data_IF_264328240846
#
_entry.id   IF_264328240846
#
_cell.length_a   1.000
_cell.length_b   1.000
_cell.length_c   1.000
_cell.angle_alpha   90.00
_cell.angle_beta   90.00
_cell.angle_gamma   90.00
#
_symmetry.space_group_name_H-M   'P 1'
#
loop_
_entity.id
_entity.type
_entity.pdbx_description
1 polymer ?
#
# COMPACT_ATOMS: atom_id res chain seq x y z
N UNK A 1 -15.65 26.38 -20.42
CA UNK A 1 -15.86 25.41 -22.37
C UNK A 1 -17.32 25.50 -21.95
N UNK A 2 -17.90 26.00 -23.07
CA UNK A 2 -19.61 25.89 -23.14
C UNK A 2 -20.20 24.44 -23.41
N UNK A 3 -20.78 23.96 -22.79
CA UNK A 3 -21.56 22.80 -23.40
C UNK A 3 -22.49 23.28 -24.04
N UNK A 4 -23.14 22.54 -25.65
CA UNK A 4 -24.44 22.56 -25.56
C UNK A 4 -24.77 21.45 -25.98
N UNK A 5 -25.89 21.34 -25.16
CA UNK A 5 -26.71 19.95 -25.26
C UNK A 5 -28.24 20.16 -26.36
N UNK A 6 -28.22 19.58 -26.95
CA UNK A 6 -29.63 19.61 -27.63
C UNK A 6 -30.20 18.31 -28.00
N UNK A 7 -31.17 17.84 -27.73
CA UNK A 7 -32.18 16.70 -27.34
C UNK A 7 -33.08 16.76 -29.15
N UNK A 8 -32.74 15.87 -29.83
CA UNK A 8 -33.74 15.76 -30.85
C UNK A 8 -34.66 14.48 -30.64
N UNK A 9 -36.32 14.63 -31.11
CA UNK A 9 -37.16 13.52 -30.60
C UNK A 9 -37.94 13.42 -29.17
N UNK A 10 -37.79 14.49 -28.10
CA UNK A 10 -38.52 14.57 -27.01
C UNK A 10 -39.61 15.37 -26.82
N UNK A 11 -40.88 14.75 -26.91
CA UNK A 11 -42.19 14.89 -26.49
C UNK A 11 -42.73 16.07 -25.52
N UNK A 12 -43.07 17.31 -26.11
CA UNK A 12 -43.46 18.48 -25.34
C UNK A 12 -43.87 18.12 -24.20
N UNK A 13 -44.68 17.05 -23.56
CA UNK A 13 -45.00 16.57 -22.47
C UNK A 13 -44.19 16.13 -21.37
N UNK A 14 -42.96 16.16 -21.53
CA UNK A 14 -41.32 15.36 -21.01
C UNK A 14 -40.73 16.14 -20.42
N UNK A 15 -40.62 16.60 -19.15
CA UNK A 15 -39.43 17.82 -18.38
C UNK A 15 -38.71 16.41 -18.32
N UNK A 16 -37.04 16.52 -18.77
CA UNK A 16 -35.67 16.51 -18.51
C UNK A 16 -35.12 16.69 -17.40
N UNK A 17 -34.85 16.32 -16.44
CA UNK A 17 -33.91 17.00 -14.83
C UNK A 17 -32.74 16.02 -15.30
N UNK A 18 -31.90 17.24 -16.17
CA UNK A 18 -30.42 16.86 -15.88
C UNK A 18 -29.17 17.67 -15.15
N UNK A 19 -29.16 17.08 -14.15
CA UNK A 19 -28.04 17.58 -13.05
C UNK A 19 -27.20 17.38 -13.39
N UNK A 20 -25.84 17.98 -13.74
CA UNK A 20 -24.24 17.69 -14.14
C UNK A 20 -23.76 18.38 -12.97
N UNK A 21 -22.87 17.49 -12.27
CA UNK A 21 -22.06 18.71 -10.79
C UNK A 21 -20.50 18.58 -11.89
N UNK A 22 -19.53 19.49 -12.41
CA UNK A 22 -18.65 20.08 -12.43
C UNK A 22 -17.89 20.60 -11.29
N UNK A 23 -16.73 19.71 -10.75
CA UNK A 23 -16.13 20.60 -9.74
C UNK A 23 -14.59 20.80 -10.35
N UNK A 24 -14.26 22.55 -10.79
CA UNK A 24 -13.28 22.76 -11.30
C UNK A 24 -12.58 23.13 -10.12
N UNK A 25 -11.49 22.60 -9.99
CA UNK A 25 -10.41 23.29 -9.09
C UNK A 25 -9.58 24.19 -9.36
N UNK A 26 -10.06 25.68 -8.57
CA UNK A 26 -9.50 27.06 -9.94
C UNK A 26 -7.89 26.90 -8.71
N UNK A 27 -6.86 27.05 -9.95
CA UNK A 27 -5.54 26.79 -9.27
C UNK A 27 -5.22 28.32 -8.52
N UNK A 28 -4.60 28.49 -7.71
CA UNK A 28 -4.23 29.84 -6.42
C UNK A 28 -4.01 30.99 -7.51
N UNK A 29 -4.03 31.96 -7.91
CA UNK A 29 -3.55 33.03 -8.81
C UNK A 29 -2.61 33.87 -7.95
N UNK A 30 -1.25 34.08 -7.97
CA UNK A 30 -0.51 35.08 -6.90
C UNK A 30 -0.24 36.34 -7.92
N UNK A 31 -0.09 37.21 -7.85
CA UNK A 31 0.28 38.32 -8.42
C UNK A 31 1.83 39.15 -7.83
N UNK A 32 2.23 39.54 -8.46
CA UNK A 32 4.00 40.03 -8.53
C UNK A 32 3.90 40.08 -7.02
N UNK A 33 3.41 40.96 -5.94
CA UNK A 33 3.04 40.94 -4.61
C UNK A 33 2.70 40.33 -3.67
N UNK A 34 2.56 39.08 -4.10
CA UNK A 34 1.95 37.59 -3.43
C UNK A 34 0.78 37.72 -3.10
N UNK A 35 -0.12 38.69 -3.35
CA UNK A 35 -1.54 38.87 -3.26
C UNK A 35 -2.54 37.81 -3.89
N UNK A 36 -3.26 37.23 -3.35
CA UNK A 36 -4.47 36.37 -4.64
C UNK A 36 -4.77 37.08 -5.07
N UNK A 37 -5.29 36.74 -6.93
CA UNK A 37 -6.07 37.63 -7.59
C UNK A 37 -7.33 36.62 -7.78
N UNK A 38 -8.14 37.37 -7.86
CA UNK A 38 -9.79 37.55 -7.77
C UNK A 38 -9.59 37.57 -9.75
N UNK A 39 -9.88 36.20 -10.02
CA UNK A 39 -10.20 36.15 -11.52
C UNK A 39 -11.37 37.02 -11.92
N UNK A 40 -12.39 36.91 -11.54
CA UNK A 40 -13.32 37.81 -11.72
C UNK A 40 -13.67 39.49 -11.53
N UNK A 41 -12.35 39.92 -11.23
CA UNK A 41 -12.18 41.52 -11.38
C UNK A 41 -10.83 41.42 -11.74
N UNK A 42 -9.99 40.66 -12.49
CA UNK A 42 -8.57 40.64 -13.13
C UNK A 42 -9.18 40.83 -14.73
N UNK A 43 -7.70 42.04 -15.51
CA UNK A 43 -8.18 41.84 -16.74
C UNK A 43 -6.94 40.83 -17.56
N UNK A 44 -6.83 40.06 -16.85
CA UNK A 44 -5.35 39.28 -17.19
C UNK A 44 -6.25 38.35 -18.42
N UNK A 45 -5.16 38.51 -19.15
CA UNK A 45 -5.14 37.18 -20.52
C UNK A 45 -4.88 36.14 -20.07
N UNK A 46 -5.37 34.72 -20.67
CA UNK A 46 -5.04 33.19 -20.38
C UNK A 46 -4.32 32.66 -20.58
N UNK A 47 -2.74 32.97 -21.12
CA UNK A 47 -1.33 33.53 -21.13
C UNK A 47 -0.63 33.84 -19.84
N UNK A 48 -1.49 34.70 -19.64
CA UNK A 48 -0.73 35.57 -18.23
C UNK A 48 -1.16 34.90 -17.15
N UNK A 49 -2.40 34.24 -16.94
CA UNK A 49 -2.78 33.27 -16.28
C UNK A 49 -2.32 32.34 -15.92
N UNK A 50 -2.14 31.41 -17.00
CA UNK A 50 -0.95 30.36 -17.37
C UNK A 50 0.80 30.27 -16.63
N UNK A 51 0.94 31.77 -16.87
CA UNK A 51 2.42 32.50 -16.50
C UNK A 51 2.23 32.38 -15.24
N UNK A 52 0.96 32.78 -14.55
CA UNK A 52 1.38 32.72 -12.56
C UNK A 52 0.36 31.40 -11.75
N UNK A 53 0.39 30.33 -13.37
CA UNK A 53 0.17 29.01 -12.14
C UNK A 53 1.10 28.69 -11.71
N UNK A 54 1.31 28.11 -10.42
CA UNK A 54 2.51 27.48 -9.66
C UNK A 54 1.78 25.86 -10.22
N UNK A 55 2.23 25.05 -11.09
CA UNK A 55 2.39 23.59 -10.89
C UNK A 55 2.75 23.43 -9.48
N UNK A 56 2.03 22.58 -8.33
CA UNK A 56 1.85 22.18 -6.88
C UNK A 56 2.92 20.98 -6.71
N UNK A 57 4.11 21.18 -6.44
CA UNK A 57 5.36 20.58 -6.07
C UNK A 57 4.71 19.31 -5.10
N UNK A 58 3.81 19.29 -4.31
CA UNK A 58 3.20 18.68 -3.59
C UNK A 58 2.93 17.70 -3.89
N UNK A 59 3.04 16.67 -4.78
CA UNK A 59 2.08 15.75 -5.55
C UNK A 59 2.39 14.22 -4.70
N UNK A 60 3.33 13.89 -4.17
CA UNK A 60 4.22 12.85 -3.95
C UNK A 60 3.95 12.28 -1.92
N UNK A 61 2.88 12.89 -1.33
CA UNK A 61 2.66 12.37 -0.06
C UNK A 61 1.54 13.81 0.02
N UNK A 62 0.29 12.72 0.54
CA UNK A 62 -0.80 13.68 1.15
C UNK A 62 -0.73 14.35 2.33
N UNK A 63 0.00 15.61 2.37
CA UNK A 63 0.42 16.03 3.44
C UNK A 63 -1.02 17.29 4.16
N UNK A 64 -2.34 16.99 3.11
CA UNK A 64 -3.22 17.57 3.50
C UNK A 64 -4.36 17.93 4.48
N UNK A 65 -4.12 16.77 5.38
CA UNK A 65 -5.01 16.78 6.92
C UNK A 65 -4.66 17.61 7.71
N UNK A 66 -3.11 17.75 7.73
CA UNK A 66 -3.02 19.12 8.69
C UNK A 66 -2.30 20.13 8.00
N UNK A 67 -2.55 20.71 6.57
CA UNK A 67 -1.41 21.88 6.34
C UNK A 67 -2.67 23.09 6.36
N UNK A 68 -4.10 22.60 5.62
CA UNK A 68 -4.92 23.90 5.41
C UNK A 68 -5.51 24.20 7.03
N UNK A 69 -5.10 23.98 8.11
CA UNK A 69 -5.23 24.47 9.50
C UNK A 69 -3.78 25.26 9.34
N UNK A 70 -2.61 25.01 9.46
CA UNK A 70 -1.15 25.55 9.65
C UNK A 70 -1.37 26.98 8.85
N UNK A 71 -1.27 26.26 7.56
CA UNK A 71 -0.78 27.32 6.46
C UNK A 71 -2.23 28.34 6.90
N UNK A 72 -3.09 28.77 7.46
CA UNK A 72 -4.04 29.56 7.78
C UNK A 72 -3.55 30.30 9.09
N UNK A 73 -2.77 29.74 9.71
CA UNK A 73 -2.05 30.13 11.31
C UNK A 73 -0.99 30.71 11.28
N UNK A 74 0.19 30.75 10.67
CA UNK A 74 1.31 31.21 10.13
C UNK A 74 1.39 32.49 9.58
N UNK A 75 0.12 33.29 8.96
CA UNK A 75 -0.03 34.27 8.50
C UNK A 75 -0.65 35.30 9.27
N UNK A 76 -1.23 34.98 10.89
CA UNK A 76 -1.75 35.86 11.59
C UNK A 76 -0.61 35.55 12.85
N UNK A 77 0.17 36.66 13.25
CA UNK A 77 1.30 36.71 14.50
C UNK A 77 0.83 36.09 15.78
N UNK A 78 -0.64 35.95 15.72
CA UNK A 78 -1.23 35.57 16.90
C UNK A 78 -2.04 33.91 16.83
N UNK A 79 -2.17 33.90 15.65
CA UNK A 79 -2.21 32.49 15.21
C UNK A 79 -0.87 31.32 15.20
N UNK A 80 -0.13 32.16 14.89
CA UNK A 80 1.49 31.75 14.52
C UNK A 80 2.10 31.29 15.80
N UNK A 81 2.12 32.23 16.91
CA UNK A 81 2.33 31.89 18.12
C UNK A 81 1.61 30.62 18.72
N UNK A 82 0.41 30.82 18.78
CA UNK A 82 -0.66 30.17 19.18
C UNK A 82 0.01 28.56 18.50
N UNK A 83 -0.09 28.30 17.81
CA UNK A 83 0.34 27.47 16.06
C UNK A 83 1.55 26.68 17.04
N UNK A 84 2.65 27.11 17.52
CA UNK A 84 3.79 26.99 18.03
C UNK A 84 3.59 26.30 19.06
N UNK A 85 2.75 27.46 20.55
CA UNK A 85 2.57 27.06 21.49
C UNK A 85 1.61 25.40 21.48
N UNK A 86 0.13 25.72 20.52
CA UNK A 86 0.09 24.26 20.56
C UNK A 86 0.79 22.99 20.14
N UNK A 87 1.47 23.09 18.96
CA UNK A 87 2.72 22.37 18.70
C UNK A 87 3.49 21.61 19.39
N UNK A 88 4.19 22.78 20.26
CA UNK A 88 4.88 22.58 21.58
C UNK A 88 4.53 21.78 22.48
N UNK A 89 3.38 22.43 22.73
CA UNK A 89 1.85 21.60 23.96
C UNK A 89 1.78 19.76 23.38
N UNK A 90 1.34 20.07 22.29
CA UNK A 90 1.48 18.59 21.47
C UNK A 90 2.47 18.15 21.76
N UNK A 91 4.13 18.13 21.24
CA UNK A 91 5.14 17.64 21.79
C UNK A 91 5.46 17.18 23.44
N UNK A 92 4.72 17.95 24.10
CA UNK A 92 4.61 17.77 25.65
C UNK A 92 3.42 16.89 25.63
N UNK A 93 2.47 16.83 25.29
CA UNK A 93 1.33 15.77 25.86
C UNK A 93 1.78 14.30 25.26
N UNK A 94 2.45 14.06 25.74
CA UNK A 94 2.68 12.26 25.07
C UNK A 94 2.22 11.75 25.56
N UNK A 95 0.60 11.91 25.58
CA UNK A 95 -0.38 10.30 25.30
C UNK A 95 -1.04 10.23 24.36
N UNK A 96 -1.55 8.83 23.92
CA UNK A 96 -1.78 8.32 22.85
C UNK A 96 -3.62 9.04 23.10
N UNK A 97 -3.60 9.30 24.28
CA UNK A 97 -4.94 9.75 24.86
C UNK A 97 -5.01 11.13 24.18
N UNK A 98 -4.19 11.70 24.12
CA UNK A 98 -4.30 13.29 23.40
C UNK A 98 -4.81 13.40 21.91
N UNK A 99 -4.19 12.16 21.23
CA UNK A 99 -4.08 12.24 19.81
C UNK A 99 -5.87 11.71 19.49
N UNK A 100 -6.70 10.99 20.38
CA UNK A 100 -7.76 10.29 20.41
C UNK A 100 -8.71 10.91 21.22
N UNK A 101 -8.41 12.44 21.70
CA UNK A 101 -9.11 12.82 22.45
C UNK A 101 -9.61 14.23 21.23
N UNK A 102 -9.17 14.16 19.77
CA UNK A 102 -9.31 15.10 18.68
C UNK A 102 -10.89 14.33 18.09
N UNK A 103 -10.98 13.25 18.60
CA UNK A 103 -12.51 12.24 17.74
C UNK A 103 -13.55 13.30 17.93
N UNK A 104 -14.22 13.07 17.35
CA UNK A 104 -16.09 14.14 17.78
C UNK A 104 -16.79 13.15 17.51
N UNK A 105 -16.05 11.78 16.77
CA UNK A 105 -17.76 10.73 16.54
C UNK A 105 -18.18 10.52 15.60
N UNK A 106 -17.94 11.47 14.08
CA UNK A 106 -18.17 11.12 13.51
C UNK A 106 -18.08 9.44 12.42
N UNK A 107 -17.87 8.70 12.87
CA UNK A 107 -18.11 6.99 12.71
C UNK A 107 -17.71 7.20 10.95
N UNK A 108 -17.33 7.88 10.52
CA UNK A 108 -16.04 7.43 9.47
C UNK A 108 -15.50 6.64 9.19
N UNK A 109 -14.56 6.14 10.07
CA UNK A 109 -13.44 5.48 10.22
C UNK A 109 -14.17 3.97 10.47
N UNK A 110 -15.18 3.66 10.89
CA UNK A 110 -16.10 2.65 10.79
C UNK A 110 -16.67 1.85 9.75
N UNK A 111 -17.32 2.94 8.75
CA UNK A 111 -17.58 2.88 7.75
C UNK A 111 -16.52 3.18 6.67
N UNK A 112 -15.26 2.96 7.00
CA UNK A 112 -14.29 2.48 5.89
C UNK A 112 -13.68 1.18 6.46
N UNK A 113 -14.21 0.60 7.80
CA UNK A 113 -13.86 -0.35 8.33
C UNK A 113 -14.15 -2.05 7.24
N UNK A 114 -13.12 -2.41 7.13
CA UNK A 114 -13.36 -3.81 6.13
C UNK A 114 -13.95 -5.17 7.39
N UNK A 115 -13.31 -5.13 8.42
CA UNK A 115 -13.32 -5.68 9.80
C UNK A 115 -15.54 -5.60 10.20
N UNK A 116 -16.15 -4.58 9.67
CA UNK A 116 -17.44 -4.64 9.36
C UNK A 116 -18.31 -5.53 8.66
N UNK A 117 -17.45 -6.43 8.00
CA UNK A 117 -18.27 -7.19 7.26
C UNK A 117 -18.50 -9.00 7.96
N UNK A 118 -17.13 -8.79 8.76
CA UNK A 118 -17.20 -9.71 9.73
C UNK A 118 -17.93 -10.09 10.93
N UNK A 119 -18.37 -9.04 11.46
CA UNK A 119 -18.89 -8.66 12.28
C UNK A 119 -20.58 -8.29 12.27
N UNK A 120 -20.86 -8.38 11.04
CA UNK A 120 -22.77 -7.92 10.45
C UNK A 120 -23.17 -6.39 11.03
N UNK A 121 -22.23 -5.58 10.79
CA UNK A 121 -22.55 -4.03 10.88
C UNK A 121 -22.71 -3.38 12.36
N UNK A 122 -22.29 -4.57 13.11
CA UNK A 122 -22.33 -3.97 14.58
C UNK A 122 -21.07 -2.97 14.61
N UNK A 123 -20.98 -1.66 15.65
CA UNK A 123 -20.26 -0.40 15.71
C UNK A 123 -19.03 -1.60 16.49
N UNK A 124 -18.30 -1.25 15.86
CA UNK A 124 -17.02 -1.95 16.28
C UNK A 124 -15.61 -1.01 15.89
N UNK A 125 -15.57 0.36 17.07
CA UNK A 125 -14.38 0.83 17.32
C UNK A 125 -13.81 0.20 17.96
N UNK A 126 -13.16 -0.97 17.30
CA UNK A 126 -12.18 -1.80 18.00
C UNK A 126 -11.36 -0.99 18.70
N UNK A 127 -10.69 0.04 18.06
CA UNK A 127 -10.13 1.27 18.32
C UNK A 127 -10.59 2.16 19.23
N UNK A 128 -11.55 2.62 19.63
CA UNK A 128 -12.20 4.02 20.19
C UNK A 128 -12.47 2.54 21.86
N UNK A 129 -12.90 1.67 21.43
CA UNK A 129 -13.75 1.06 22.58
C UNK A 129 -11.87 0.08 23.19
N UNK A 130 -11.35 -0.45 22.44
CA UNK A 130 -9.80 -0.84 23.09
C UNK A 130 -9.25 0.54 24.19
N UNK A 131 -9.37 1.74 23.38
CA UNK A 131 -9.29 2.92 24.18
C UNK A 131 -9.95 3.05 25.20
N UNK A 132 -11.48 3.30 25.03
CA UNK A 132 -11.80 3.26 26.53
C UNK A 132 -12.20 2.35 27.48
N UNK A 133 -10.82 1.27 27.28
CA UNK A 133 -10.70 -0.04 28.17
C UNK A 133 -11.99 -0.73 28.36
N UNK A 134 -12.68 -0.58 27.16
CA UNK A 134 -13.75 -1.30 26.64
C UNK A 134 -13.76 -2.70 25.61
N UNK A 135 -14.29 -3.45 26.23
CA UNK A 135 -14.56 -4.90 25.19
C UNK A 135 -15.47 -4.94 24.70
N UNK A 136 -15.53 -4.87 23.28
CA UNK A 136 -17.24 -4.86 23.02
C UNK A 136 -16.89 -5.97 22.22
N UNK A 137 -16.37 -7.12 22.40
CA UNK A 137 -16.08 -8.55 22.02
C UNK A 137 -15.13 -8.86 20.59
N UNK A 138 -14.81 -8.25 20.09
CA UNK A 138 -14.17 -8.16 19.06
C UNK A 138 -12.55 -8.02 19.38
N UNK A 139 -11.66 -9.12 18.97
CA UNK A 139 -10.26 -9.41 19.11
C UNK A 139 -9.55 -8.14 18.23
N UNK A 140 -8.78 -7.44 19.01
CA UNK A 140 -7.74 -6.73 18.11
C UNK A 140 -6.97 -7.07 17.27
N UNK A 141 -6.73 -8.46 17.33
CA UNK A 141 -6.02 -8.66 16.63
C UNK A 141 -7.01 -9.40 15.01
N UNK A 142 -8.02 -8.98 15.19
CA UNK A 142 -9.06 -8.82 13.65
C UNK A 142 -8.39 -7.55 13.11
N UNK A 143 -8.01 -6.55 13.54
CA UNK A 143 -7.66 -5.50 12.82
C UNK A 143 -6.42 -5.61 11.59
N UNK A 144 -6.82 -5.31 10.66
CA UNK A 144 -6.28 -5.61 9.43
C UNK A 144 -4.81 -4.93 9.19
N UNK A 145 -5.02 -3.36 10.20
CA UNK A 145 -3.74 -2.66 10.19
C UNK A 145 -3.57 -1.86 8.66
N UNK A 146 -4.91 -1.57 7.93
CA UNK A 146 -4.41 -1.68 6.64
C UNK A 146 -4.58 0.07 6.44
N UNK A 147 -4.85 0.79 7.19
CA UNK A 147 -4.96 2.23 7.18
C UNK A 147 -6.48 3.44 6.76
N UNK A 148 -6.99 2.45 6.50
CA UNK A 148 -8.48 2.73 5.42
C UNK A 148 -8.91 3.91 7.00
N UNK A 149 -9.09 3.44 8.14
CA UNK A 149 -9.54 4.54 9.05
C UNK A 149 -8.58 5.33 9.37
N UNK A 150 -7.04 5.76 9.42
CA UNK A 150 -6.38 6.50 9.63
C UNK A 150 -6.95 7.85 8.16
N UNK A 151 -7.21 7.34 7.12
CA UNK A 151 -7.28 7.83 5.45
C UNK A 151 -8.84 8.52 5.90
N UNK A 152 -9.86 7.83 5.97
CA UNK A 152 -10.75 8.36 6.22
C UNK A 152 -11.05 9.58 7.53
N UNK A 153 -9.98 9.57 8.45
CA UNK A 153 -9.91 10.21 9.57
C UNK A 153 -9.83 12.55 9.26
N UNK A 154 -11.21 13.02 9.56
CA UNK A 154 -10.97 14.03 8.90
C UNK A 154 -10.07 15.02 9.89
N UNK A 155 -9.79 14.46 10.72
CA UNK A 155 -8.66 14.83 12.06
C UNK A 155 -7.43 14.20 12.07
N UNK A 156 -7.62 13.56 11.26
CA UNK A 156 -6.06 12.69 11.04
C UNK A 156 -5.51 11.42 12.37
N UNK A 157 -6.45 11.43 13.05
CA UNK A 157 -6.39 10.55 13.85
C UNK A 157 -5.71 9.46 13.35
N UNK A 158 -3.98 9.11 13.86
CA UNK A 158 -3.33 7.93 13.68
C UNK A 158 -3.62 6.79 14.13
N UNK A 159 -4.66 5.92 13.60
CA UNK A 159 -5.06 4.36 14.60
C UNK A 159 -3.77 3.50 13.94
N UNK A 160 -3.50 3.49 13.29
CA UNK A 160 -1.99 2.54 12.91
C UNK A 160 -1.16 2.41 14.15
N UNK A 161 -0.43 3.86 14.40
CA UNK A 161 0.62 3.83 15.58
C UNK A 161 -0.28 3.13 16.87
N UNK A 162 -1.69 3.22 17.04
CA UNK A 162 -2.27 2.99 18.08
C UNK A 162 -2.16 1.54 18.09
N UNK A 163 -2.41 0.51 17.19
CA UNK A 163 -3.22 -0.77 17.01
C UNK A 163 -1.67 -1.47 17.10
N UNK A 164 -0.27 -0.75 17.02
CA UNK A 164 0.95 -0.98 16.71
C UNK A 164 1.58 -1.17 18.41
N UNK A 165 1.13 -0.22 18.77
CA UNK A 165 1.81 0.01 20.55
C UNK A 165 0.56 -0.85 21.32
N UNK A 166 -0.68 -1.07 21.21
CA UNK A 166 -1.49 -2.11 21.84
C UNK A 166 -1.55 -3.43 21.83
N UNK A 167 -0.79 -3.76 20.55
CA UNK A 167 -0.64 -5.19 20.12
C UNK A 167 0.71 -5.63 21.05
N UNK A 168 2.21 -4.65 21.18
CA UNK A 168 3.21 -4.86 22.11
C UNK A 168 3.06 -4.94 23.22
N UNK A 169 2.11 -4.08 24.08
CA UNK A 169 1.74 -3.86 25.31
C UNK A 169 1.12 -5.92 25.46
N UNK A 170 0.32 -6.32 24.54
CA UNK A 170 -0.05 -7.69 24.72
C UNK A 170 1.12 -8.71 25.12
N UNK A 171 0.92 -9.31 25.89
CA UNK A 171 2.54 -10.66 26.45
C UNK A 171 1.67 -11.77 25.95
N UNK A 172 2.98 -12.52 25.63
CA UNK A 172 2.44 -13.52 24.91
C UNK A 172 2.19 -13.27 23.02
N UNK A 173 1.98 -12.17 22.42
CA UNK A 173 1.20 -11.91 21.00
C UNK A 173 0.25 -12.44 21.03
N UNK A 174 0.07 -12.30 19.33
CA UNK A 174 -1.39 -12.65 19.23
C UNK A 174 -2.21 -14.12 19.47
N UNK A 175 -3.28 -14.42 19.84
CA UNK A 175 -3.76 -15.62 20.34
C UNK A 175 -3.58 -16.68 18.80
N UNK A 176 -3.58 -17.97 18.99
CA UNK A 176 -3.05 -19.06 17.95
C UNK A 176 -4.28 -19.12 17.39
N UNK A 177 -5.29 -18.43 17.90
CA UNK A 177 -6.73 -18.35 17.15
C UNK A 177 -6.62 -17.79 15.94
N UNK A 178 -5.97 -16.34 15.59
CA UNK A 178 -5.72 -16.05 14.77
C UNK A 178 -4.55 -15.90 13.50
N UNK A 179 -3.42 -17.09 14.27
CA UNK A 179 -2.53 -17.41 13.60
C UNK A 179 -2.84 -18.68 12.95
N UNK A 180 -3.26 -19.10 11.49
CA UNK A 180 -3.15 -19.83 10.94
C UNK A 180 -1.70 -20.97 10.76
N UNK A 181 -0.68 -20.09 10.18
CA UNK A 181 0.36 -20.68 9.75
C UNK A 181 1.79 -20.19 11.45
N UNK A 182 1.49 -20.82 12.41
CA UNK A 182 2.16 -20.67 13.60
C UNK A 182 3.68 -21.05 13.58
N UNK A 183 3.89 -21.75 11.91
CA UNK A 183 5.35 -22.54 12.36
C UNK A 183 6.11 -21.14 11.29
N UNK A 184 5.62 -20.25 10.72
CA UNK A 184 5.97 -19.33 10.01
C UNK A 184 6.77 -18.24 10.84
N UNK A 185 5.70 -18.21 12.05
CA UNK A 185 5.88 -17.27 13.20
C UNK A 185 7.12 -17.65 14.06
N UNK A 186 7.06 -18.96 14.37
CA UNK A 186 8.39 -19.80 15.18
C UNK A 186 9.45 -19.81 14.16
N UNK A 187 9.74 -20.40 13.40
CA UNK A 187 10.69 -20.38 12.39
C UNK A 187 11.58 -18.68 11.97
N UNK A 188 10.83 -17.83 11.90
CA UNK A 188 10.90 -16.23 11.77
C UNK A 188 11.43 -15.53 13.54
N UNK A 189 11.03 -16.33 14.64
CA UNK A 189 11.55 -16.17 15.71
C UNK A 189 12.86 -16.73 15.81
N UNK A 190 12.66 -17.78 15.58
CA UNK A 190 13.94 -18.39 15.84
C UNK A 190 15.11 -17.98 15.02
N UNK A 191 15.10 -17.33 13.72
CA UNK A 191 15.70 -16.64 12.75
C UNK A 191 16.19 -15.57 13.57
N UNK A 192 15.65 -15.05 14.08
CA UNK A 192 15.65 -13.76 15.20
C UNK A 192 16.75 -13.84 16.04
N UNK A 193 17.34 -14.70 16.49
CA UNK A 193 18.36 -15.47 17.40
C UNK A 193 19.19 -15.11 16.77
N UNK A 194 20.51 -14.71 17.93
CA UNK A 194 22.12 -14.17 17.12
C UNK A 194 22.74 -15.88 16.54
N UNK A 195 22.72 -16.86 17.38
CA UNK A 195 22.70 -18.02 16.94
C UNK A 195 22.73 -18.62 16.16
N UNK A 196 21.59 -17.45 15.01
CA UNK A 196 21.00 -18.28 13.61
C UNK A 196 21.77 -17.15 12.61
N UNK A 197 22.64 -16.35 12.78
CA UNK A 197 23.66 -15.30 12.60
C UNK A 197 24.59 -15.93 11.51
N UNK A 198 25.18 -17.32 12.12
CA UNK A 198 26.23 -18.48 11.54
C UNK A 198 25.56 -18.82 10.26
N UNK A 199 24.09 -19.09 10.15
CA UNK A 199 23.79 -19.50 8.75
C UNK A 199 23.61 -18.28 7.62
N UNK A 200 23.88 -17.73 8.02
CA UNK A 200 24.08 -16.40 6.63
C UNK A 200 24.93 -16.26 6.17
N UNK A 201 25.74 -15.68 4.85
CA UNK A 201 26.56 -15.60 4.01
C UNK A 201 27.43 -14.30 4.73
N UNK A 202 28.36 -14.16 5.25
CA UNK A 202 29.26 -13.17 5.67
C UNK A 202 28.98 -12.04 4.53
N UNK A 203 29.37 -10.57 4.42
CA UNK A 203 29.32 -9.25 3.57
C UNK A 203 30.48 -9.58 2.70
N UNK A 204 31.48 -10.55 3.33
CA UNK A 204 32.82 -10.41 2.30
C UNK A 204 33.17 -11.21 1.40
N UNK A 205 31.87 -12.35 1.74
CA UNK A 205 32.14 -13.67 1.06
C UNK A 205 30.86 -13.33 0.33
N UNK A 206 30.09 -12.56 0.25
CA UNK A 206 28.51 -12.60 -0.54
C UNK A 206 29.03 -11.84 -2.29
N UNK A 207 28.45 -12.59 -3.42
CA UNK A 207 28.96 -12.18 -4.70
C UNK A 207 28.47 -10.86 -4.93
N UNK A 208 28.15 -9.59 -4.10
CA UNK A 208 27.73 -8.11 -4.33
C UNK A 208 28.76 -7.52 -5.73
N UNK A 209 27.85 -7.59 -6.45
CA UNK A 209 28.31 -7.02 -7.88
C UNK A 209 27.53 -5.51 -8.60
N UNK A 210 26.76 -5.26 -7.68
CA UNK A 210 26.28 -4.29 -7.76
C UNK A 210 25.91 -3.05 -6.86
N UNK A 211 25.49 -1.49 -6.87
CA UNK A 211 24.84 -1.35 -6.05
C UNK A 211 23.92 -1.07 -5.98
N UNK A 212 22.99 -1.42 -7.16
CA UNK A 212 21.77 -1.95 -6.48
C UNK A 212 21.19 -3.13 -5.89
N UNK A 213 20.53 -3.43 -5.05
CA UNK A 213 20.53 -4.71 -4.24
C UNK A 213 19.06 -4.89 -4.62
N UNK A 214 18.40 -6.29 -5.07
CA UNK A 214 16.84 -6.76 -5.21
C UNK A 214 16.91 -8.07 -4.01
N UNK A 215 15.80 -7.80 -2.74
CA UNK A 215 15.23 -8.34 -1.93
C UNK A 215 14.16 -8.79 -2.34
N UNK A 216 13.95 -10.39 -2.05
CA UNK A 216 12.63 -10.84 -2.66
C UNK A 216 11.84 -11.40 -1.84
N UNK A 217 12.08 -11.09 -0.51
CA UNK A 217 10.65 -11.05 0.68
C UNK A 217 11.28 -12.27 1.06
N UNK A 218 9.99 -12.77 1.59
CA UNK A 218 9.77 -14.13 2.02
C UNK A 218 9.49 -15.13 1.56
N UNK A 219 9.40 -15.59 0.23
CA UNK A 219 9.12 -16.19 -1.00
C UNK A 219 9.52 -17.44 -0.85
N UNK A 220 10.66 -17.40 0.00
CA UNK A 220 11.59 -19.18 0.08
C UNK A 220 10.48 -19.73 1.19
N UNK A 221 10.19 -19.07 2.77
CA UNK A 221 9.53 -19.82 3.71
C UNK A 221 8.38 -19.49 3.50
N UNK A 222 7.51 -18.87 2.40
CA UNK A 222 6.31 -19.07 2.35
C UNK A 222 5.94 -20.72 1.48
N UNK A 223 7.35 -21.06 0.66
CA UNK A 223 6.98 -21.58 -0.01
C UNK A 223 6.73 -22.90 0.62
N UNK A 224 8.06 -23.06 1.73
CA UNK A 224 8.36 -24.23 2.79
C UNK A 224 7.19 -24.77 3.52
N UNK A 225 6.82 -23.76 4.74
CA UNK A 225 5.07 -23.61 5.31
C UNK A 225 4.02 -24.36 4.44
N UNK A 226 3.72 -23.61 3.37
CA UNK A 226 2.73 -23.74 2.22
C UNK A 226 3.45 -23.99 1.27
N UNK A 227 3.40 -25.65 1.43
CA UNK A 227 4.09 -26.28 0.30
C UNK A 227 2.87 -26.19 -0.63
N UNK A 228 2.80 -25.33 -1.65
CA UNK A 228 1.83 -24.71 -2.47
C UNK A 228 2.69 -24.30 -4.00
N UNK A 229 4.12 -24.01 -3.94
CA UNK A 229 4.45 -23.68 -4.95
C UNK A 229 4.17 -24.62 -6.07
N UNK A 230 4.43 -26.00 -5.59
CA UNK A 230 5.16 -26.74 -6.68
C UNK A 230 4.88 -28.33 -6.38
N UNK A 231 3.95 -28.52 -5.92
CA UNK A 231 2.67 -29.61 -5.18
C UNK A 231 1.21 -29.72 -4.79
N UNK A 232 0.93 -28.82 -5.10
CA UNK A 232 -0.35 -29.08 -4.64
C UNK A 232 -0.82 -28.66 -6.27
N UNK A 233 -2.46 -29.36 -6.44
CA UNK A 233 -3.40 -28.98 -7.53
C UNK A 233 -3.70 -27.80 -7.50
N UNK A 234 -2.71 -26.80 -8.42
CA UNK A 234 -2.69 -25.53 -8.87
C UNK A 234 -1.73 -24.71 -9.52
N UNK A 235 -1.42 -23.64 -10.20
CA UNK A 235 -0.55 -23.04 -10.79
C UNK A 235 0.57 -22.21 -10.10
N UNK A 236 -0.03 -21.89 -8.58
CA UNK A 236 0.37 -20.42 -7.97
C UNK A 236 2.23 -20.82 -7.94
N UNK A 237 2.81 -19.98 -8.13
CA UNK A 237 4.57 -19.78 -7.85
C UNK A 237 4.74 -18.92 -7.39
N UNK A 238 5.01 -18.48 -6.50
CA UNK A 238 5.44 -16.92 -5.81
C UNK A 238 6.90 -16.94 -5.95
N UNK A 239 7.63 -17.48 -6.38
CA UNK A 239 8.91 -17.31 -6.75
C UNK A 239 8.85 -17.08 -8.24
N UNK A 240 7.43 -17.15 -8.98
CA UNK A 240 7.64 -16.10 -10.47
C UNK A 240 8.27 -14.78 -10.13
N UNK A 241 7.30 -14.34 -9.00
CA UNK A 241 7.93 -13.07 -9.24
C UNK A 241 9.49 -11.97 -9.03
N UNK A 242 10.14 -13.15 -8.63
CA UNK A 242 11.69 -12.89 -8.59
C UNK A 242 12.68 -12.88 -10.08
N UNK A 243 12.07 -14.25 -10.23
CA UNK A 243 12.58 -14.34 -11.83
C UNK A 243 11.81 -13.32 -12.41
N UNK A 244 11.13 -12.81 -12.52
CA UNK A 244 10.27 -12.34 -13.56
C UNK A 244 10.79 -10.62 -13.21
N UNK A 245 11.48 -9.95 -11.93
CA UNK A 245 11.99 -8.94 -11.60
C UNK A 245 13.68 -9.34 -12.46
N UNK A 246 14.39 -10.01 -12.32
CA UNK A 246 15.63 -10.33 -12.75
C UNK A 246 15.75 -10.10 -14.65
N UNK A 247 14.20 -10.93 -15.10
CA UNK A 247 13.90 -11.01 -16.57
C UNK A 247 14.20 -9.10 -17.20
N UNK A 248 13.08 -8.47 -16.13
CA UNK A 248 13.18 -6.96 -16.16
C UNK A 248 13.84 -6.63 -16.51
N UNK A 249 14.87 -6.45 -15.39
CA UNK A 249 16.55 -5.86 -15.32
C UNK A 249 17.75 -5.99 -16.34
N UNK A 250 17.67 -7.44 -16.68
CA UNK A 250 18.09 -7.98 -17.51
C UNK A 250 17.90 -7.48 -18.60
N UNK A 251 16.56 -7.07 -19.33
CA UNK A 251 16.51 -6.64 -20.46
C UNK A 251 16.96 -5.36 -20.14
N UNK A 252 16.54 -4.48 -19.66
CA UNK A 252 16.52 -3.04 -19.02
C UNK A 252 18.05 -2.78 -19.26
N UNK A 253 19.13 -3.86 -19.09
CA UNK A 253 20.67 -4.26 -18.91
C UNK A 253 21.44 -3.60 -17.67
N UNK A 254 20.36 -3.64 -16.57
CA UNK A 254 20.53 -2.81 -15.23
C UNK A 254 21.27 -4.06 -14.51
N UNK A 255 22.20 -3.90 -13.58
CA UNK A 255 23.31 -4.99 -13.39
C UNK A 255 22.48 -4.63 -11.58
N UNK A 256 21.57 -5.41 -11.20
CA UNK A 256 21.35 -5.36 -9.86
C UNK A 256 21.90 -6.99 -9.07
N UNK A 257 22.22 -6.93 -8.18
CA UNK A 257 22.72 -7.82 -6.90
C UNK A 257 21.22 -8.64 -6.36
N UNK A 258 21.37 -10.02 -6.39
CA UNK A 258 20.22 -10.26 -5.41
C UNK A 258 20.41 -10.58 -4.00
N UNK A 259 19.97 -10.22 -3.41
CA UNK A 259 19.99 -10.55 -1.83
C UNK A 259 18.94 -11.41 -1.11
N UNK A 260 19.74 -12.83 -1.29
CA UNK A 260 19.02 -13.73 -0.79
C UNK A 260 18.29 -14.21 0.65
N UNK A 261 17.99 -15.03 0.43
CA UNK A 261 17.50 -15.13 1.94
C UNK A 261 18.90 -15.88 3.13
N UNK A 262 19.48 -16.36 2.37
CA UNK A 262 20.77 -16.41 2.71
C UNK A 262 21.78 -15.63 2.76
N UNK A 263 21.60 -14.59 2.40
CA UNK A 263 22.29 -13.18 2.95
C UNK A 263 21.27 -12.44 4.10
N UNK A 264 19.98 -11.91 3.77
CA UNK A 264 19.33 -11.20 4.48
C UNK A 264 18.37 -11.98 5.19
N UNK A 265 18.22 -11.76 6.44
CA UNK A 265 16.99 -11.94 7.65
C UNK A 265 15.39 -11.95 6.95
N UNK A 266 14.51 -11.61 7.66
CA UNK A 266 13.07 -11.26 7.25
C UNK A 266 13.06 -10.12 7.23
N UNK A 267 12.85 -9.13 6.04
CA UNK A 267 12.11 -7.18 6.99
C UNK A 267 11.39 -7.07 8.02
N UNK A 268 10.77 -8.45 8.70
CA UNK A 268 10.67 -8.37 10.23
C UNK A 268 9.11 -7.79 10.23
N UNK A 269 7.77 -7.46 9.22
CA UNK A 269 6.61 -7.02 8.64
C UNK A 269 5.96 -8.07 9.26
N UNK A 270 5.93 -9.02 9.43
CA UNK A 270 4.65 -9.85 10.23
C UNK A 270 4.45 -9.58 11.91
N UNK A 271 6.49 -10.03 12.61
CA UNK A 271 6.52 -9.63 13.76
C UNK A 271 6.15 -8.22 14.54
N UNK A 272 6.35 -7.07 13.50
CA UNK A 272 6.28 -5.78 13.98
C UNK A 272 4.62 -5.72 13.98
N UNK A 273 3.59 -5.87 13.29
CA UNK A 273 2.04 -5.99 13.24
C UNK A 273 1.61 -6.83 13.88
N UNK A 274 2.16 -8.05 14.19
CA UNK A 274 1.56 -8.89 15.28
C UNK A 274 2.09 -8.82 16.71
N UNK A 275 3.11 -7.57 17.08
CA UNK A 275 3.04 -7.31 18.49
C UNK A 275 4.20 -7.72 18.84
N UNK A 276 5.39 -8.52 17.83
CA UNK A 276 6.45 -9.23 18.87
C UNK A 276 7.73 -8.17 18.85
N UNK A 277 7.78 -7.14 19.06
CA UNK A 277 8.67 -6.16 18.50
C UNK A 277 9.90 -6.58 18.78
N UNK A 278 10.21 -7.43 20.36
CA UNK A 278 11.66 -7.71 19.93
C UNK A 278 12.30 -8.42 19.10
N UNK A 279 11.37 -9.43 18.49
CA UNK A 279 11.60 -10.18 17.13
C UNK A 279 12.36 -9.28 16.28
N UNK A 280 10.99 -8.30 16.02
CA UNK A 280 11.13 -7.45 14.73
C UNK A 280 12.53 -6.63 14.69
N UNK A 281 12.93 -6.08 16.21
CA UNK A 281 13.95 -5.26 16.29
C UNK A 281 15.14 -5.86 15.97
N UNK A 282 15.46 -7.43 16.76
CA UNK A 282 16.60 -8.44 16.11
C UNK A 282 16.56 -8.55 14.60
N UNK A 283 15.36 -9.23 14.08
CA UNK A 283 16.11 -8.95 12.59
C UNK A 283 16.14 -7.34 12.06
N UNK A 284 15.57 -6.96 12.24
CA UNK A 284 16.02 -5.13 12.06
C UNK A 284 17.19 -4.83 12.17
N UNK A 285 17.63 -5.34 13.19
CA UNK A 285 19.20 -4.84 13.73
C UNK A 285 20.24 -5.08 12.77
N UNK A 286 19.87 -6.85 12.67
CA UNK A 286 21.00 -7.76 11.93
C UNK A 286 20.99 -7.12 10.13
N UNK A 287 19.62 -6.96 9.50
CA UNK A 287 19.40 -6.45 8.33
C UNK A 287 20.19 -5.12 8.05
N UNK A 288 19.66 -3.90 9.02
CA UNK A 288 20.29 -2.93 8.90
C UNK A 288 21.96 -3.28 8.96
N UNK A 289 22.58 -3.96 9.45
CA UNK A 289 23.87 -3.60 9.65
C UNK A 289 24.47 -4.17 8.34
N UNK A 290 23.89 -5.57 7.84
CA UNK A 290 24.54 -6.42 6.45
C UNK A 290 24.50 -5.21 5.70
N UNK A 291 22.71 -4.28 5.44
CA UNK A 291 22.72 -3.73 4.32
C UNK A 291 23.92 -2.14 4.63
N UNK A 292 24.59 -1.80 5.65
CA UNK A 292 25.14 -0.98 6.07
C UNK A 292 26.85 -1.20 5.36
N UNK A 293 26.74 -2.45 5.23
CA UNK A 293 28.57 -3.10 5.50
C UNK A 293 28.10 -3.24 3.98
N UNK A 294 27.26 -3.74 3.06
CA UNK A 294 27.34 -4.12 1.86
C UNK A 294 27.71 -3.52 0.90
N UNK A 295 27.75 -2.09 0.57
CA UNK A 295 27.74 -1.01 -0.46
C UNK A 295 26.56 -0.77 -1.02
N UNK A 296 25.85 -0.98 -0.99
CA UNK A 296 24.47 -0.96 -1.43
C UNK A 296 23.93 0.19 -1.33
N UNK A 297 23.74 1.12 -2.37
CA UNK A 297 23.07 2.29 -2.42
C UNK A 297 21.47 2.54 -2.41
N UNK A 298 21.02 1.40 -3.26
CA UNK A 298 19.53 0.88 -3.51
C UNK A 298 19.16 -0.05 -3.20
N UNK A 299 17.81 -0.52 -2.74
CA UNK A 299 17.33 -1.51 -2.00
C UNK A 299 16.31 -1.56 -2.81
N UNK A 300 15.82 -2.18 -3.78
CA UNK A 300 14.61 -2.57 -4.25
C UNK A 300 13.79 -3.83 -3.85
N UNK A 301 12.68 -4.17 -3.97
CA UNK A 301 11.71 -5.10 -3.75
C UNK A 301 10.20 -5.41 -4.00
N UNK A 302 9.70 -6.54 -4.84
CA UNK A 302 8.36 -6.52 -5.47
C UNK A 302 7.64 -6.74 -3.89
N UNK A 303 7.65 -6.53 -3.01
CA UNK A 303 6.68 -7.24 -1.78
C UNK A 303 6.58 -5.86 -1.21
N UNK A 304 4.71 -5.43 -1.70
CA UNK A 304 4.78 -4.17 -0.67
C UNK A 304 5.02 -4.05 0.60
N UNK A 305 4.56 -5.18 1.50
CA UNK A 305 4.91 -4.87 2.78
C UNK A 305 6.67 -4.62 3.23
N UNK A 306 7.33 -5.76 2.57
CA UNK A 306 9.07 -5.01 3.00
C UNK A 306 9.39 -3.97 2.09
N UNK A 307 8.94 -3.63 0.77
CA UNK A 307 8.96 -2.26 0.70
C UNK A 307 8.73 -0.76 1.82
N UNK A 308 6.95 -1.41 2.48
CA UNK A 308 6.87 -0.32 3.52
C UNK A 308 7.70 -0.50 4.65
N UNK A 309 8.51 -1.23 5.01
CA UNK A 309 8.66 -2.12 6.30
C UNK A 309 10.41 -1.49 5.97
N UNK A 310 10.81 -1.64 5.18
CA UNK A 310 12.03 -0.91 4.97
C UNK A 310 12.13 0.33 5.08
N UNK A 311 11.17 1.19 3.92
CA UNK A 311 11.43 2.46 4.21
C UNK A 311 11.12 2.98 5.08
N UNK A 312 9.60 2.91 6.00
CA UNK A 312 9.80 3.25 7.49
C UNK A 312 9.93 3.02 8.76
N UNK A 313 10.53 1.90 8.56
CA UNK A 313 10.79 1.03 9.99
C UNK A 313 12.14 1.27 10.10
N UNK A 314 12.72 0.96 9.63
CA UNK A 314 14.40 0.60 9.01
C UNK A 314 15.43 2.13 9.28
N UNK A 315 16.55 2.57 10.07
CA UNK A 315 17.13 3.51 9.83
C UNK A 315 18.68 2.78 9.03
N UNK A 316 17.81 3.38 7.73
CA UNK A 316 18.95 3.17 6.40
C UNK A 316 19.72 4.23 5.90
N UNK A 317 20.56 4.57 6.83
CA UNK A 317 21.36 6.09 6.38
C UNK A 317 21.92 6.27 4.69
N UNK A 318 21.05 7.33 3.99
CA UNK A 318 20.78 7.30 2.93
C UNK A 318 21.26 6.67 1.63
N UNK A 319 20.25 5.36 1.97
CA UNK A 319 19.61 3.84 1.54
C UNK A 319 18.92 4.27 0.83
N UNK A 320 18.49 4.15 -0.86
CA UNK A 320 17.28 4.68 -1.02
C UNK A 320 16.30 2.99 -1.26
N UNK A 321 15.06 3.18 -0.66
CA UNK A 321 14.12 1.94 -0.75
C UNK A 321 13.23 2.59 -2.15
N UNK A 322 13.14 1.13 -3.16
CA UNK A 322 12.37 1.48 -3.93
C UNK A 322 11.36 0.30 -4.01
N UNK A 323 9.86 0.32 -4.23
CA UNK A 323 9.45 -0.99 -4.77
C UNK A 323 10.01 -1.32 -6.44
N UNK A 324 9.81 -2.20 -7.12
CA UNK A 324 9.82 -2.66 -7.90
C UNK A 324 9.49 -2.05 -9.21
N UNK A 325 8.16 -1.74 -9.23
CA UNK A 325 7.32 -1.11 -10.10
C UNK A 325 7.88 0.82 -10.34
N UNK A 326 8.17 1.27 -8.88
CA UNK A 326 9.10 2.45 -8.95
C UNK A 326 10.43 2.52 -9.51
N UNK A 327 10.92 1.25 -9.61
CA UNK A 327 12.04 1.10 -9.98
C UNK A 327 12.52 1.04 -11.64
N UNK A 328 11.33 0.52 -11.94
CA UNK A 328 11.12 0.30 -13.44
C UNK A 328 10.69 1.73 -13.86
N UNK A 329 10.22 2.74 -13.09
CA UNK A 329 9.22 3.37 -14.29
C UNK A 329 10.71 4.91 -14.01
N UNK A 330 11.33 4.59 -12.96
CA UNK A 330 12.42 5.77 -12.57
C UNK A 330 13.06 5.37 -13.65
N UNK A 331 14.08 3.96 -13.55
CA UNK A 331 15.07 3.53 -14.65
C UNK A 331 14.47 3.96 -16.32
N UNK A 332 13.32 4.69 -16.44
CA UNK A 332 12.45 4.39 -17.70
C UNK A 332 12.54 3.15 -18.66
N UNK A 333 11.53 2.46 -17.74
CA UNK A 333 11.11 1.33 -18.76
C UNK A 333 10.36 1.40 -19.46
N UNK A 334 11.18 1.23 -20.85
CA UNK A 334 10.09 1.56 -22.29
C UNK A 334 10.18 0.53 -23.23
N UNK A 335 9.80 -0.39 -23.28
CA UNK A 335 10.11 -1.51 -24.03
C UNK A 335 9.20 -2.08 -25.19
N UNK A 336 8.14 -1.34 -25.89
CA UNK A 336 7.11 -1.21 -26.73
C UNK A 336 6.86 -3.07 -26.53
N UNK A 337 6.48 -2.87 -25.16
CA UNK A 337 5.25 -4.42 -24.69
C UNK A 337 4.21 -4.54 -25.43
N UNK A 338 4.18 -5.57 -26.08
CA UNK A 338 2.94 -5.74 -26.51
C UNK A 338 2.13 -7.36 -26.21
N UNK A 339 0.55 -7.46 -26.32
CA UNK A 339 0.17 -8.99 -25.63
C UNK A 339 0.15 -9.92 -27.01
N UNK A 340 -0.03 -11.00 -27.10
CA UNK A 340 -0.33 -12.13 -28.37
C UNK A 340 -1.81 -11.47 -28.37
N UNK A 341 -2.68 -11.28 -27.66
CA UNK A 341 -3.41 -11.58 -27.95
C UNK A 341 -4.44 -10.38 -27.08
N UNK A 342 -5.71 -9.43 -27.28
CA UNK A 342 -5.95 -8.04 -26.32
C UNK A 342 -6.72 -8.72 -25.07
N UNK A 343 -6.14 -7.95 -24.28
CA UNK A 343 -6.60 -9.00 -22.40
C UNK A 343 -7.00 -7.85 -21.86
N UNK A 344 -8.40 -7.70 -21.35
CA UNK A 344 -8.57 -7.14 -20.00
C UNK A 344 -8.12 -7.09 -18.94
N UNK A 345 -7.66 -6.35 -18.44
CA UNK A 345 -6.87 -6.37 -17.00
C UNK A 345 -8.04 -5.43 -15.44
N UNK A 346 -7.47 -5.68 -14.45
CA UNK A 346 -7.90 -5.40 -13.10
C UNK A 346 -6.72 -5.07 -12.61
N UNK A 347 -6.48 -4.17 -11.38
CA UNK A 347 -5.85 -3.86 -11.00
C UNK A 347 -5.99 -3.75 -9.53
N UNK A 348 -5.68 -4.47 -8.25
CA UNK A 348 -5.92 -4.42 -7.24
C UNK A 348 -4.81 -4.00 -6.19
N UNK A 349 -4.88 -2.17 -5.77
CA UNK A 349 -4.33 -1.67 -5.09
C UNK A 349 -3.83 -2.68 -3.85
N UNK A 350 -2.39 -3.10 -3.53
CA UNK A 350 -2.04 -3.26 -2.50
C UNK A 350 -2.16 -2.03 -1.16
N UNK A 351 -2.69 -2.33 0.27
CA UNK A 351 -2.49 -1.49 1.29
C UNK A 351 -1.76 -0.92 1.28
N UNK A 352 -0.49 -1.46 1.90
CA UNK A 352 0.83 -1.41 2.19
C UNK A 352 1.43 0.10 0.69
N UNK A 353 1.29 -0.31 0.07
CA UNK A 353 1.95 0.28 -1.13
C UNK A 353 0.98 1.40 -1.71
N UNK A 354 -0.03 1.52 -1.40
CA UNK A 354 -0.99 2.43 -1.63
C UNK A 354 -0.85 3.47 -0.50
N UNK A 355 -2.12 2.62 0.51
CA UNK A 355 -2.07 3.70 1.50
C UNK A 355 -1.24 3.94 2.12
N UNK A 356 -0.50 3.56 2.56
CA UNK A 356 1.07 3.64 3.68
C UNK A 356 2.12 4.67 3.22
N UNK A 357 2.16 4.15 1.35
CA UNK A 357 3.23 4.62 0.65
C UNK A 357 3.15 5.59 -0.47
N UNK A 358 2.05 5.52 -0.62
CA UNK A 358 1.18 6.81 -1.77
C UNK A 358 1.42 6.70 -2.84
N UNK A 359 1.71 5.08 -3.20
CA UNK A 359 2.19 4.98 -4.51
C UNK A 359 0.82 3.61 -5.50
N UNK A 360 0.39 4.64 -6.03
CA UNK A 360 -1.22 4.12 -7.05
C UNK A 360 -0.60 4.43 -8.30
N UNK A 361 0.24 5.35 -8.95
CA UNK A 361 -0.03 5.19 -10.33
C UNK A 361 0.96 4.57 -11.02
N UNK A 362 1.74 4.24 -10.36
CA UNK A 362 3.56 3.81 -11.19
C UNK A 362 2.87 2.09 -11.74
N UNK A 363 2.31 1.69 -10.83
CA UNK A 363 1.74 0.34 -11.37
C UNK A 363 0.74 0.23 -12.63
N UNK A 364 0.44 0.91 -12.46
CA UNK A 364 -0.72 1.53 -14.07
C UNK A 364 -0.10 2.42 -15.13
N UNK A 365 0.91 2.90 -15.10
CA UNK A 365 1.64 3.27 -15.71
C UNK A 365 2.09 2.39 -16.58
N UNK A 366 2.64 1.48 -15.75
CA UNK A 366 3.86 0.28 -16.55
C UNK A 366 2.59 -0.87 -17.34
N UNK A 367 1.35 -0.78 -16.70
CA UNK A 367 0.07 -1.97 -17.16
C UNK A 367 -0.21 -1.37 -18.80
N UNK A 368 -0.72 -0.06 -18.71
CA UNK A 368 -0.89 0.79 -19.65
C UNK A 368 0.09 1.04 -20.90
N UNK A 369 1.11 0.97 -20.74
CA UNK A 369 1.94 0.88 -21.76
C UNK A 369 2.20 -0.15 -22.43
N UNK A 370 1.68 -1.43 -22.32
CA UNK A 370 1.61 -2.81 -22.81
C UNK A 370 0.55 -2.68 -23.94
N UNK A 371 1.07 -2.56 -25.19
CA UNK A 371 0.24 -2.30 -26.46
C UNK A 371 -0.65 -3.95 -26.23
N UNK A 372 -2.00 -3.68 -26.68
CA UNK A 372 -3.13 -4.55 -26.43
C UNK A 372 -3.81 -4.69 -25.36
N UNK A 373 -3.00 -3.83 -24.12
CA UNK A 373 -4.11 -3.95 -22.73
C UNK A 373 -5.12 -3.41 -22.39
N UNK A 374 -5.78 -3.97 -22.04
CA UNK A 374 -7.04 -2.52 -21.01
C UNK A 374 -7.03 -2.71 -19.97
N UNK A 375 -6.65 -1.82 -19.52
CA UNK A 375 -7.21 -1.39 -18.07
C UNK A 375 -8.09 -0.94 -17.74
N UNK A 376 -9.03 -1.76 -16.82
CA UNK A 376 -10.57 -1.32 -16.14
C UNK A 376 -10.35 -1.61 -14.48
N UNK A 377 -10.60 -0.46 -13.91
CA UNK A 377 -10.73 -0.02 -12.05
C UNK A 377 -11.74 -0.97 -11.81
N UNK A 378 -11.42 -1.77 -10.78
CA UNK A 378 -12.34 -1.89 -9.25
C UNK A 378 -13.66 -0.90 -9.36
N UNK A 379 -14.74 -1.03 -8.63
CA UNK A 379 -15.51 -0.09 -8.47
C UNK A 379 -14.28 0.27 -6.94
N UNK A 380 -13.91 -0.36 -5.94
CA UNK A 380 -13.13 0.05 -5.01
C UNK A 380 -11.63 0.12 -5.26
N UNK A 381 -11.19 1.21 -5.91
CA UNK A 381 -9.83 1.37 -6.35
C UNK A 381 -8.60 2.48 -5.93
N UNK A 382 -7.47 2.49 -5.74
CA UNK A 382 -6.89 3.74 -5.19
C UNK A 382 -6.94 3.95 -3.83
N UNK A 383 -7.23 4.65 -3.20
CA UNK A 383 -7.24 4.80 -1.70
C UNK A 383 -8.31 4.44 -0.71
N UNK A 384 -9.26 4.08 -1.57
CA UNK A 384 -10.82 3.46 -1.18
C UNK A 384 -10.96 1.83 -1.29
N UNK A 385 -9.49 1.45 -2.02
CA UNK A 385 -9.28 -0.38 -2.07
C UNK A 385 -9.22 -0.96 -1.35
N UNK A 386 -10.62 -1.68 -1.07
CA UNK A 386 -10.63 -3.20 -0.06
C UNK A 386 -9.29 -3.65 0.22
N UNK A 387 -9.28 -4.14 1.42
CA UNK A 387 -8.09 -5.24 1.58
C UNK A 387 -7.84 -6.51 1.39
N UNK A 388 -7.33 -7.35 1.06
CA UNK A 388 -7.51 -8.64 1.23
C UNK A 388 -7.38 -9.81 1.70
N UNK A 389 -8.07 -8.70 3.22
CA UNK A 389 -8.46 -9.51 4.36
C UNK A 389 -7.56 -10.10 5.34
N UNK A 390 -6.48 -10.09 4.91
CA UNK A 390 -5.34 -11.00 5.63
C UNK A 390 -3.82 -10.14 5.61
N UNK A 391 -3.53 -9.34 6.77
CA UNK A 391 -2.82 -8.96 7.64
C UNK A 391 -1.34 -9.82 8.55
N UNK A 392 0.06 -9.58 8.27
CA UNK A 392 0.73 -10.04 9.35
C UNK A 392 0.70 -11.51 8.99
N UNK A 393 0.18 -12.29 7.79
CA UNK A 393 0.16 -13.57 8.32
C UNK A 393 -1.38 -13.91 9.41
N UNK A 394 -1.58 -13.32 9.70
CA UNK A 394 -2.58 -13.66 10.83
C UNK A 394 -4.59 -13.15 10.17
N UNK A 395 -5.13 -13.91 10.57
CA UNK A 395 -6.79 -13.95 9.96
C UNK A 395 -7.07 -14.74 8.98
N UNK A 396 -5.94 -15.53 8.43
CA UNK A 396 -6.18 -16.57 7.10
C UNK A 396 -7.75 -17.17 8.22
N UNK A 397 -8.93 -16.91 7.93
CA UNK A 397 -10.16 -17.60 8.72
C UNK A 397 -11.25 -17.32 8.00
N UNK A 398 -12.51 -17.86 8.02
CA UNK A 398 -13.76 -17.60 7.73
C UNK A 398 -14.03 -15.91 7.21
N UNK A 399 -13.82 -15.30 8.52
CA UNK A 399 -14.10 -14.27 8.81
C UNK A 399 -13.22 -13.26 7.55
N UNK A 400 -12.33 -13.43 7.37
CA UNK A 400 -11.28 -12.97 5.94
C UNK A 400 -11.18 -13.42 4.82
N UNK A 401 -12.23 -14.49 4.63
CA UNK A 401 -12.64 -15.13 3.52
C UNK A 401 -13.84 -14.17 2.86
N UNK A 402 -14.50 -13.28 3.53
CA UNK A 402 -15.94 -12.65 3.06
C UNK A 402 -15.62 -11.14 2.32
N UNK A 403 -13.86 -11.04 2.71
CA UNK A 403 -13.21 -9.50 2.19
C UNK A 403 -12.86 -9.65 0.57
N UNK A 404 -12.10 -11.27 0.78
CA UNK A 404 -11.35 -11.56 -0.56
C UNK A 404 -12.92 -12.12 -1.85
N UNK A 405 -13.98 -12.83 -1.23
CA UNK A 405 -14.91 -12.54 -1.96
C UNK A 405 -15.59 -11.38 -2.39
N UNK A 406 -15.85 -10.52 -1.39
CA UNK A 406 -16.25 -9.15 -1.91
C UNK A 406 -15.67 -8.71 -2.77
N UNK A 407 -13.88 -8.55 -3.21
CA UNK A 407 -13.11 -8.39 -4.07
C UNK A 407 -13.14 -9.10 -5.30
N UNK A 408 -13.41 -10.43 -5.03
CA UNK A 408 -13.59 -11.63 -6.51
C UNK A 408 -14.33 -10.91 -7.35
N UNK A 409 -15.79 -10.58 -6.13
CA UNK A 409 -17.22 -10.12 -7.20
C UNK A 409 -16.92 -8.84 -7.50
N UNK A 410 -16.24 -7.72 -7.36
CA UNK A 410 -15.42 -6.84 -8.10
C UNK A 410 -14.74 -7.21 -9.08
N UNK A 411 -13.65 -7.94 -9.21
CA UNK A 411 -12.95 -8.11 -10.38
C UNK A 411 -14.35 -8.55 -11.36
N UNK A 412 -14.71 -10.13 -10.82
CA UNK A 412 -16.30 -9.98 -12.24
C UNK A 412 -17.05 -9.22 -12.65
N UNK A 413 -17.13 -7.56 -11.91
CA UNK A 413 -18.00 -6.84 -12.15
C UNK A 413 -17.41 -6.10 -13.65
N UNK A 414 -16.13 -6.11 -13.38
CA UNK A 414 -15.30 -5.34 -14.42
C UNK A 414 -15.11 -6.41 -15.70
N UNK A 415 -15.11 -7.49 -15.53
CA UNK A 415 -15.16 -8.47 -16.35
C UNK A 415 -13.80 -8.90 -17.24
N UNK A 416 -12.72 -8.28 -15.78
CA UNK A 416 -11.21 -8.28 -16.68
C UNK A 416 -11.11 -10.32 -16.24
N UNK A 417 -10.07 -10.51 -17.28
CA UNK A 417 -9.26 -11.65 -17.65
C UNK A 417 -8.18 -12.02 -16.35
N UNK A 418 -7.54 -10.95 -15.96
CA UNK A 418 -6.39 -11.14 -15.24
C UNK A 418 -6.90 -9.69 -13.88
N UNK A 419 -6.44 -10.17 -12.99
CA UNK A 419 -6.24 -9.47 -11.45
C UNK A 419 -4.97 -9.15 -11.46
N UNK A 420 -4.30 -7.99 -11.69
CA UNK A 420 -2.92 -7.56 -11.40
C UNK A 420 -2.71 -7.10 -10.09
N UNK A 421 -1.93 -7.58 -9.42
CA UNK A 421 -1.42 -6.29 -8.16
C UNK A 421 0.00 -6.56 -7.79
N UNK A 422 0.46 -5.97 -6.77
CA UNK A 422 1.78 -5.17 -7.04
C UNK A 422 2.55 -5.93 -5.28
N UNK A 423 1.93 -7.47 -4.84
CA UNK A 423 1.98 -7.59 -3.58
C UNK A 423 2.33 -9.63 -3.84
N UNK A 424 2.99 -10.04 -3.67
CA UNK A 424 3.44 -11.54 -3.85
C UNK A 424 2.60 -11.85 -2.72
N UNK A 425 1.82 -11.37 -1.23
CA UNK A 425 1.25 -11.83 -0.49
C UNK A 425 -0.17 -11.75 -0.85
N UNK A 426 -0.47 -10.94 -1.16
CA UNK A 426 -1.94 -10.66 -2.12
C UNK A 426 -2.29 -11.63 -2.85
N UNK A 427 -1.39 -12.01 -3.94
CA UNK A 427 -1.28 -13.03 -4.62
C UNK A 427 -1.79 -13.69 -3.88
N UNK A 428 -0.91 -14.57 -2.83
CA UNK A 428 -1.16 -15.96 -2.18
C UNK A 428 -2.66 -16.27 -1.37
N UNK A 429 -2.69 -14.64 -0.54
CA UNK A 429 -4.17 -14.78 -0.09
C UNK A 429 -5.71 -14.78 -1.10
N UNK A 430 -4.89 -14.42 -2.10
CA UNK A 430 -6.22 -14.66 -3.46
C UNK A 430 -6.35 -16.25 -4.29
N UNK A 431 -5.05 -16.36 -4.72
CA UNK A 431 -4.64 -17.57 -4.84
C UNK A 431 -5.44 -18.85 -3.81
N UNK A 432 -5.14 -18.23 -2.87
CA UNK A 432 -5.74 -19.36 -1.82
C UNK A 432 -7.16 -19.76 -1.61
N UNK A 433 -8.28 -18.05 -1.71
CA UNK A 433 -9.07 -18.51 -1.81
C UNK A 433 -10.05 -19.52 -3.43
N UNK A 434 -9.11 -19.56 -4.50
CA UNK A 434 -9.30 -19.86 -5.71
C UNK A 434 -9.23 -21.74 -5.01
N UNK A 435 -8.67 -22.07 -4.17
CA UNK A 435 -8.40 -23.59 -3.68
C UNK A 435 -9.70 -24.35 -4.09
N UNK A 436 -10.63 -23.09 -3.13
CA UNK A 436 -12.24 -23.81 -2.97
C UNK A 436 -13.07 -24.54 -4.36
N UNK A 437 -12.55 -24.26 -5.63
CA UNK A 437 -12.94 -24.86 -6.48
C UNK A 437 -13.66 -24.40 -7.15
N UNK A 438 -14.47 -22.88 -6.68
CA UNK A 438 -15.83 -21.83 -6.97
C UNK A 438 -15.06 -22.01 -8.93
N UNK A 439 -15.87 -22.11 -9.47
CA UNK A 439 -15.75 -22.09 -10.77
C UNK A 439 -15.99 -20.30 -11.47
N UNK A 440 -16.73 -19.92 -10.40
CA UNK A 440 -16.96 -18.42 -10.60
C UNK A 440 -15.66 -17.62 -10.70
N UNK A 441 -14.64 -18.20 -10.16
CA UNK A 441 -13.58 -17.83 -9.93
C UNK A 441 -12.15 -17.77 -10.83
N UNK A 442 -13.14 -17.58 -12.32
CA UNK A 442 -12.21 -18.13 -13.71
C UNK A 442 -11.58 -16.56 -14.60
N UNK A 443 -10.38 -16.43 -13.25
CA UNK A 443 -9.39 -15.22 -13.86
C UNK A 443 -8.27 -15.47 -12.99
N UNK A 444 -7.37 -14.63 -13.82
CA UNK A 444 -5.67 -15.24 -13.58
C UNK A 444 -5.48 -14.00 -12.75
N UNK A 445 -4.70 -14.57 -11.27
CA UNK A 445 -4.12 -13.55 -10.47
C UNK A 445 -2.64 -13.46 -10.66
N UNK A 446 -1.79 -12.14 -10.56
CA UNK A 446 -0.60 -12.06 -11.07
C UNK A 446 0.11 -10.88 -10.49
N UNK A 447 1.19 -10.78 -10.69
CA UNK A 447 1.85 -9.04 -10.14
C UNK A 447 2.35 -8.56 -11.37
N UNK A 448 2.05 -7.45 -11.53
CA UNK A 448 2.72 -6.83 -12.25
C UNK A 448 3.90 -7.02 -13.36
N UNK A 449 5.30 -7.25 -12.03
CA UNK A 449 5.72 -7.58 -12.69
C UNK A 449 5.93 -8.93 -13.17
N UNK A 450 5.91 -9.82 -13.07
CA UNK A 450 5.00 -11.19 -13.85
C UNK A 450 4.45 -10.89 -14.77
N UNK A 451 3.60 -10.36 -15.22
CA UNK A 451 2.87 -9.45 -16.26
C UNK A 451 3.66 -9.40 -17.11
N UNK A 452 4.54 -8.26 -16.51
CA UNK A 452 5.64 -7.68 -18.03
C UNK A 452 6.46 -8.80 -18.12
N UNK A 453 7.39 -9.68 -17.19
CA UNK A 453 8.06 -10.35 -17.63
C UNK A 453 7.26 -11.14 -18.93
N UNK A 454 6.28 -11.75 -18.76
CA UNK A 454 6.00 -12.61 -19.69
C UNK A 454 5.66 -11.85 -21.22
N UNK A 455 5.62 -10.58 -21.05
CA UNK A 455 5.28 -10.03 -22.36
C UNK A 455 6.99 -9.84 -23.19
N UNK A 456 7.58 -9.93 -22.18
CA UNK A 456 9.44 -9.87 -22.60
C UNK A 456 9.47 -11.17 -23.34
N UNK A 457 9.05 -12.51 -22.37
CA UNK A 457 9.36 -13.45 -22.76
C UNK A 457 8.61 -14.43 -24.15
N UNK A 458 7.78 -13.44 -24.47
CA UNK A 458 6.71 -13.84 -25.91
C UNK A 458 6.93 -12.98 -27.20
N UNK A 459 8.23 -12.41 -27.15
CA UNK A 459 8.78 -12.12 -27.84
C UNK A 459 9.95 -12.90 -28.32
#
# INVERSE_FOLDING_TARGET
>A
MSFLFTSEGVNESITMATSFSAVAYQPLLLGDDGTAILRSGSTLSLDDLTALSLENPTYHKNPKGLDAKLIYSMFIPCLGVGAIVFLVMRSMARGYEWEMNKCYGCDLCDDACPVRLFTAGDKLNIIYNTWNNEDDGVPLYSCLTCTACTNACPQLVDYDSYVDIRRNLIVGGPPATEIPHTLLQAVLAAEAEEDADDAFVAVEDYPIDSNVGYYPGCVDYIDQEMIFSHVNEGEMNLGETTTAAFTLFEEMGDDVTYLGRDFLKCCGHDQKWQGLSEVFEKLKAYNQKKLGDSGIDTLVTSCAECFRTFALDYELDGMKVMHTTEYLVEKGFDMDLTVEDDVTVTYHDPCRLGRQMDLYDKPRDLVESVDGVSLVEMEHHGEDALCCGVSSMMACNENSRALRLQRFDEVKATGAEVMLTTCPKCVAHFECLKFEGDPRHDFEILDVVSFLARQVNSR
#
